data_IF_945968466801
#
_entry.id   IF_945968466801
#
_cell.length_a   1.000
_cell.length_b   1.000
_cell.length_c   1.000
_cell.angle_alpha   90.00
_cell.angle_beta   90.00
_cell.angle_gamma   90.00
#
_symmetry.space_group_name_H-M   'P 1'
#
loop_
_entity.id
_entity.type
_entity.pdbx_description
1 polymer ?
#
# COMPACT_ATOMS: atom_id res chain seq x y z
N UNK A 1 8.73 12.67 11.69
CA UNK A 1 7.77 11.36 11.33
C UNK A 1 7.41 12.06 9.93
N UNK A 2 8.35 11.06 8.56
CA UNK A 2 7.71 11.48 7.66
C UNK A 2 6.61 11.08 7.31
N UNK A 3 5.91 12.40 6.70
CA UNK A 3 4.36 11.94 6.05
C UNK A 3 4.18 10.71 5.21
N UNK A 4 3.74 9.87 5.26
CA UNK A 4 3.63 8.68 3.70
C UNK A 4 2.09 9.39 3.25
N UNK A 5 2.19 9.29 1.75
CA UNK A 5 1.01 9.88 0.62
C UNK A 5 0.37 8.99 0.60
N UNK A 6 -0.87 9.59 0.14
CA UNK A 6 -1.94 8.94 -0.02
C UNK A 6 -1.93 7.48 -0.85
N UNK A 7 -1.05 7.32 -2.02
CA UNK A 7 -0.78 6.30 -2.65
C UNK A 7 0.42 4.96 -1.48
N UNK A 8 1.03 5.41 -1.02
CA UNK A 8 1.99 4.93 0.05
C UNK A 8 0.77 3.73 1.41
N UNK A 9 -0.21 5.36 1.68
CA UNK A 9 -0.77 4.06 2.86
C UNK A 9 -1.30 3.06 1.99
N UNK A 10 -2.24 3.68 1.04
CA UNK A 10 -3.48 2.58 -0.30
C UNK A 10 -2.33 1.46 -0.31
N UNK A 11 -1.27 1.66 -0.68
CA UNK A 11 -0.34 -0.02 -0.47
C UNK A 11 -0.03 -0.81 0.82
N UNK A 12 0.08 0.38 1.73
CA UNK A 12 0.66 -0.40 3.04
C UNK A 12 -0.62 -1.05 3.63
N UNK A 13 -1.90 -0.58 3.39
CA UNK A 13 -3.10 -1.48 3.75
C UNK A 13 -3.43 -2.40 3.05
N UNK A 14 -3.19 -2.48 1.59
CA UNK A 14 -2.97 -3.56 0.99
C UNK A 14 -2.10 -4.54 1.08
N UNK A 15 -1.16 -4.10 1.33
CA UNK A 15 0.10 -5.59 1.89
C UNK A 15 -0.38 -5.76 3.42
N UNK A 16 -0.68 -4.85 3.97
CA UNK A 16 -1.44 -5.53 5.49
C UNK A 16 -2.09 -6.63 5.35
N UNK A 17 -3.27 -6.37 4.95
CA UNK A 17 -4.63 -7.16 4.32
C UNK A 17 -4.45 -8.28 3.74
N UNK A 18 -3.15 -8.07 2.62
CA UNK A 18 -2.85 -9.54 1.87
C UNK A 18 -2.11 -10.40 2.57
N UNK A 19 -1.32 -10.08 3.57
CA UNK A 19 -1.11 -10.76 4.50
C UNK A 19 0.15 -11.69 3.29
N UNK A 20 0.40 -13.32 3.10
CA UNK A 20 0.78 -14.23 3.05
C UNK A 20 1.05 -14.09 1.33
N UNK A 21 -0.47 -13.37 1.32
CA UNK A 21 -0.46 -13.21 -0.93
C UNK A 21 -0.19 -11.96 -0.91
N UNK A 22 0.40 -11.07 -0.10
CA UNK A 22 1.00 -9.68 -0.84
C UNK A 22 2.40 -9.99 -2.30
N UNK A 23 1.83 -10.14 -2.95
CA UNK A 23 2.94 -10.10 -4.14
C UNK A 23 1.99 -9.05 -5.51
N UNK A 24 2.95 -8.81 -6.29
CA UNK A 24 2.93 -7.65 -6.87
C UNK A 24 1.55 -7.38 -8.03
N UNK A 25 0.85 -8.70 -8.21
CA UNK A 25 -0.84 -8.66 -9.05
C UNK A 25 -2.12 -8.53 -8.15
N UNK A 26 -1.49 -9.52 -6.88
CA UNK A 26 -2.52 -9.45 -5.97
C UNK A 26 -2.56 -7.38 -5.02
N UNK A 27 -1.57 -7.13 -4.73
CA UNK A 27 -1.20 -5.75 -4.23
C UNK A 27 -2.34 -4.61 -5.82
N UNK A 28 -1.56 -4.87 -6.70
CA UNK A 28 -2.29 -4.49 -7.31
C UNK A 28 -3.59 -4.09 -7.79
N UNK A 29 -4.24 -5.51 -7.92
CA UNK A 29 -5.71 -6.00 -7.51
C UNK A 29 -6.55 -5.13 -6.20
N UNK A 30 -5.69 -5.25 -5.62
CA UNK A 30 -6.44 -4.42 -3.80
C UNK A 30 -6.29 -3.01 -4.23
N UNK A 31 -4.93 -2.37 -4.62
CA UNK A 31 -5.17 -0.99 -5.02
C UNK A 31 -5.74 -0.32 -5.50
N UNK A 32 -6.57 -1.09 -6.52
CA UNK A 32 -7.42 -0.76 -8.09
C UNK A 32 -8.74 -0.73 -7.18
N UNK A 33 -9.01 -1.74 -6.72
CA UNK A 33 -10.39 -1.36 -5.82
C UNK A 33 -10.64 -0.65 -4.78
N UNK A 34 -9.41 0.32 -4.28
CA UNK A 34 -9.43 1.20 -3.26
C UNK A 34 -9.61 2.27 -3.89
N UNK A 35 -9.16 2.75 -5.25
CA UNK A 35 -9.11 3.84 -5.64
C UNK A 35 -9.55 4.12 -7.45
N UNK A 36 -10.54 2.77 -7.29
CA UNK A 36 -11.46 3.05 -8.87
C UNK A 36 -10.28 3.56 -10.01
N UNK A 37 -9.17 2.53 -9.70
CA UNK A 37 -7.79 3.35 -11.32
C UNK A 37 -7.14 1.92 -10.89
N UNK A 38 -6.71 1.50 -12.77
CA UNK A 38 -5.77 1.20 -12.54
C UNK A 38 -4.24 1.69 -12.73
N UNK A 39 -3.52 0.61 -11.76
CA UNK A 39 -1.79 0.94 -11.78
C UNK A 39 -0.86 0.06 -12.86
N UNK A 40 -0.17 0.88 -13.74
CA UNK A 40 0.29 -0.01 -14.33
C UNK A 40 1.41 -0.46 -14.01
N UNK A 41 2.06 -1.93 -14.11
CA UNK A 41 2.64 -2.63 -13.37
C UNK A 41 4.18 -1.93 -13.06
N UNK A 42 4.50 -1.20 -13.76
CA UNK A 42 6.18 -0.46 -13.82
C UNK A 42 5.92 0.29 -12.64
N UNK A 43 4.52 1.30 -12.71
CA UNK A 43 4.10 2.26 -11.30
C UNK A 43 4.47 1.65 -9.86
N UNK A 44 3.54 0.42 -10.20
CA UNK A 44 3.36 -0.24 -8.76
C UNK A 44 4.78 -0.96 -7.89
N UNK A 45 5.85 -1.15 -8.93
CA UNK A 45 7.09 -1.46 -8.89
C UNK A 45 7.74 -0.67 -7.89
N UNK A 46 7.78 0.55 -8.96
CA UNK A 46 8.83 1.47 -8.73
C UNK A 46 8.09 2.34 -7.12
N UNK A 47 6.96 2.48 -6.78
CA UNK A 47 6.46 2.56 -5.60
C UNK A 47 6.43 1.82 -4.85
N UNK A 48 6.61 0.36 -4.60
CA UNK A 48 7.13 -0.59 -3.42
C UNK A 48 8.37 -0.51 -3.39
N UNK A 49 9.15 -0.29 -4.10
CA UNK A 49 10.78 -0.29 -4.18
C UNK A 49 10.76 1.36 -3.30
N UNK A 50 9.91 1.96 -3.30
CA UNK A 50 10.37 3.51 -2.69
C UNK A 50 10.09 3.48 -1.11
N UNK A 51 8.67 2.20 -0.66
CA UNK A 51 8.67 1.83 0.24
C UNK A 51 9.73 0.96 1.14
N UNK A 52 9.88 0.10 0.54
CA UNK A 52 11.02 -0.65 0.75
C UNK A 52 12.52 0.25 1.30
N UNK A 53 12.55 1.20 0.69
CA UNK A 53 14.16 2.39 0.38
C UNK A 53 13.91 3.02 2.02
N UNK A 54 11.89 3.08 2.21
CA UNK A 54 11.55 4.11 2.96
C UNK A 54 11.91 2.81 4.63
N UNK A 55 12.22 1.77 4.45
CA UNK A 55 12.01 1.06 5.56
C UNK A 55 10.80 0.16 6.17
N UNK A 56 9.56 0.72 5.14
CA UNK A 56 8.10 0.19 5.97
C UNK A 56 7.73 -0.79 5.34
N UNK A 57 8.34 -1.20 4.21
CA UNK A 57 8.25 -2.64 3.85
C UNK A 57 9.17 -3.29 3.66
N UNK A 58 9.47 -5.17 3.84
CA UNK A 58 9.97 -6.23 3.39
C UNK A 58 10.02 -6.56 2.63
N UNK A 59 10.69 -7.44 1.86
CA UNK A 59 10.57 -7.88 0.29
C UNK A 59 11.13 -9.69 0.88
N UNK A 60 10.32 -11.08 0.34
CA UNK A 60 11.01 -12.40 0.05
C UNK A 60 10.67 -12.54 -0.92
N UNK A 61 11.57 -13.71 -1.35
CA UNK A 61 11.63 -14.24 -2.81
C UNK A 61 10.38 -15.57 -2.12
N UNK A 62 9.72 -15.65 -3.05
CA UNK A 62 8.83 -17.18 -3.04
C UNK A 62 9.53 -18.22 -3.79
N UNK A 63 9.31 -19.57 -4.01
CA UNK A 63 9.77 -20.54 -4.64
C UNK A 63 9.37 -20.40 -6.19
N UNK A 64 10.13 -20.61 -7.13
CA UNK A 64 9.72 -20.86 -8.16
C UNK A 64 8.80 -21.37 -8.66
N UNK A 65 7.95 -20.64 -9.01
CA UNK A 65 6.38 -21.30 -9.70
C UNK A 65 6.52 -21.40 -11.09
N UNK A 66 6.14 -22.63 -11.69
CA UNK A 66 6.02 -23.33 -12.61
C UNK A 66 5.66 -23.07 -13.80
N UNK A 67 5.04 -21.74 -13.76
CA UNK A 67 4.08 -20.59 -15.11
C UNK A 67 5.12 -20.12 -15.67
N UNK A 68 4.91 -19.88 -16.87
CA UNK A 68 5.47 -19.64 -17.99
C UNK A 68 6.62 -18.12 -17.89
N UNK A 69 7.91 -18.79 -17.71
CA UNK A 69 8.83 -17.81 -18.01
C UNK A 69 9.71 -17.79 -16.14
N UNK A 70 9.32 -18.79 -15.57
CA UNK A 70 10.27 -19.29 -14.27
C UNK A 70 10.50 -17.98 -13.10
N UNK A 71 9.79 -16.78 -12.99
CA UNK A 71 10.19 -15.83 -12.25
C UNK A 71 9.89 -15.96 -11.53
N UNK A 72 10.41 -15.86 -9.93
CA UNK A 72 9.88 -16.39 -9.00
C UNK A 72 9.23 -14.76 -8.32
N UNK A 73 7.94 -14.83 -7.65
CA UNK A 73 7.30 -14.02 -7.18
C UNK A 73 8.09 -13.83 -5.71
N UNK A 74 7.46 -12.16 -5.83
CA UNK A 74 7.91 -11.40 -4.70
C UNK A 74 7.31 -11.36 -3.92
N UNK A 75 6.88 -11.08 -2.35
CA UNK A 75 5.91 -11.29 -1.26
C UNK A 75 6.70 -9.64 -0.54
N UNK A 76 5.54 -9.16 -0.04
CA UNK A 76 5.98 -7.84 0.82
C UNK A 76 5.49 -8.04 2.05
N UNK A 77 5.53 -7.82 2.91
CA UNK A 77 5.20 -7.61 4.51
C UNK A 77 5.30 -5.95 4.89
N UNK A 78 5.08 -5.89 5.94
CA UNK A 78 5.29 -4.25 6.46
C UNK A 78 6.19 -4.57 7.73
N UNK A 79 7.24 -3.50 7.89
CA UNK A 79 8.33 -3.41 8.99
C UNK A 79 7.49 -2.76 10.25
N UNK A 80 7.87 -3.10 11.54
CA UNK A 80 7.46 -2.63 12.92
C UNK A 80 7.11 -1.06 11.87
N UNK A 81 8.09 -0.12 11.58
CA UNK A 81 7.87 1.21 11.40
C UNK A 81 7.27 1.70 10.22
N UNK A 82 6.65 0.18 9.15
CA UNK A 82 5.40 0.40 8.18
C UNK A 82 3.91 0.40 9.07
N UNK A 83 4.18 -0.39 9.86
CA UNK A 83 2.58 -0.69 10.62
C UNK A 83 2.29 0.82 11.59
N UNK A 84 3.52 1.47 11.96
CA UNK A 84 3.84 2.53 12.92
C UNK A 84 3.56 3.66 11.86
N UNK A 85 3.66 4.08 10.92
CA UNK A 85 3.40 4.90 9.62
C UNK A 85 2.13 4.96 9.51
N UNK A 86 1.48 3.32 9.38
CA UNK A 86 -0.18 3.56 9.17
C UNK A 86 -0.96 3.91 10.34
N UNK A 87 -0.65 3.11 11.40
CA UNK A 87 -1.36 4.13 12.81
C UNK A 87 -1.16 5.41 12.81
N UNK A 88 0.03 6.12 12.69
CA UNK A 88 -0.21 7.76 12.57
C UNK A 88 -0.93 8.30 11.35
N UNK A 89 -0.99 8.02 10.23
CA UNK A 89 -2.29 8.20 9.81
C UNK A 89 -3.50 8.04 9.74
N UNK A 90 -3.83 7.03 10.36
CA UNK A 90 -4.95 6.70 10.64
C UNK A 90 -5.13 7.92 12.29
N UNK A 91 -4.45 7.82 12.40
CA UNK A 91 -4.93 9.10 13.82
C UNK A 91 -4.91 10.06 13.23
N UNK A 92 -3.98 10.61 12.41
CA UNK A 92 -3.91 12.23 11.98
C UNK A 92 -5.64 12.21 11.10
N UNK A 93 -5.75 11.27 10.42
CA UNK A 93 -7.12 11.42 9.60
C UNK A 93 -8.47 12.02 10.68
N UNK A 94 -8.40 10.80 11.41
CA UNK A 94 -9.76 10.64 12.59
C UNK A 94 -9.73 12.56 13.44
N UNK A 95 -8.41 13.19 13.48
CA UNK A 95 -8.51 14.45 13.81
C UNK A 95 -8.70 15.74 12.75
N UNK A 96 -8.07 15.34 11.40
CA UNK A 96 -8.52 16.12 10.66
C UNK A 96 -9.89 16.19 10.34
N UNK A 97 -11.10 14.55 10.49
CA UNK A 97 -12.28 14.64 10.13
C UNK A 97 -12.91 15.29 11.21
N UNK A 98 -12.45 15.39 12.70
CA UNK A 98 -13.05 15.75 13.42
C UNK A 98 -13.66 17.09 13.31
N UNK A 99 -14.81 17.23 13.17
CA UNK A 99 -15.91 18.22 13.20
C UNK A 99 -16.26 18.87 11.74
N UNK A 100 -15.69 17.98 10.37
CA UNK A 100 -15.92 18.40 9.03
C UNK A 100 -17.39 17.49 9.07
N UNK A 101 -17.91 17.87 8.39
CA UNK A 101 -19.51 17.05 8.11
C UNK A 101 -19.34 16.36 6.90
N UNK A 102 -20.50 14.95 6.89
CA UNK A 102 -19.76 14.46 5.29
C UNK A 102 -20.01 14.99 4.29
N UNK A 103 -20.76 15.67 3.94
CA UNK A 103 -20.35 16.55 2.71
C UNK A 103 -20.01 18.56 3.05
N UNK A 104 -18.93 18.59 1.79
CA UNK A 104 -18.43 19.90 1.71
C UNK A 104 -19.39 20.60 0.83
N UNK A 105 -20.79 21.06 1.72
CA UNK A 105 -21.50 22.08 0.65
C UNK A 105 -21.35 23.30 0.95
N UNK A 106 -20.68 24.09 -0.12
CA UNK A 106 -20.49 25.14 -0.36
C UNK A 106 -21.50 25.77 -0.51
N UNK A 107 -22.61 26.69 0.60
CA UNK A 107 -23.23 27.59 0.38
C UNK A 107 -22.64 28.76 0.01
N UNK A 108 -23.30 29.31 -1.49
CA UNK A 108 -23.07 30.55 -2.03
C UNK A 108 -24.18 31.08 -1.35
#
# INVERSE_FOLDING_TARGET
MEFITRLEEMLLIAIWKLKEEAYGVSINKQVSKLSDKNYTIGSLYFSLDQLYRKGLIDKSHGEPTPERGGRRKIYYSLTPEGEKALEAVRSLHAKLWGGVPDSINWSE
#
